data_IF_512329142433
#
_entry.id   IF_512329142433
#
_cell.length_a   1.000
_cell.length_b   1.000
_cell.length_c   1.000
_cell.angle_alpha   90.00
_cell.angle_beta   90.00
_cell.angle_gamma   90.00
#
_symmetry.space_group_name_H-M   'P 1'
#
loop_
_entity.id
_entity.type
_entity.pdbx_description
1 polymer ?
#
# COMPACT_ATOMS: atom_id res chain seq x y z
N UNK A 1 -13.70 20.75 -3.86
CA UNK A 1 -15.44 20.76 -3.91
C UNK A 1 -15.80 19.20 -3.95
N UNK A 2 -16.45 19.24 -2.93
CA UNK A 2 -17.35 17.99 -2.72
C UNK A 2 -18.32 17.17 -3.31
N UNK A 3 -18.47 16.54 -4.73
CA UNK A 3 -18.85 16.08 -5.10
C UNK A 3 -19.83 15.35 -4.44
N UNK A 4 -21.28 15.53 -4.10
CA UNK A 4 -22.80 15.38 -3.28
C UNK A 4 -23.06 14.08 -4.06
N UNK A 5 -22.47 12.87 -3.93
CA UNK A 5 -23.37 11.49 -4.80
C UNK A 5 -24.71 11.56 -3.73
N UNK A 6 -25.58 11.66 -4.13
CA UNK A 6 -26.70 11.66 -3.43
C UNK A 6 -27.38 10.41 -2.83
N UNK A 7 -27.59 10.38 -0.91
CA UNK A 7 -27.50 9.08 -0.55
C UNK A 7 -26.77 8.59 0.36
N UNK A 8 -25.29 9.35 0.85
CA UNK A 8 -24.91 8.73 1.91
C UNK A 8 -24.83 10.16 2.98
N UNK A 9 -24.95 9.84 3.99
CA UNK A 9 -24.76 10.74 5.66
C UNK A 9 -23.06 10.97 5.54
N UNK A 10 -22.90 12.40 5.88
CA UNK A 10 -21.71 12.58 6.30
C UNK A 10 -20.25 11.95 6.76
N UNK A 11 -21.72 11.12 7.82
CA UNK A 11 -20.42 10.37 8.50
C UNK A 11 -20.20 8.91 7.60
N UNK A 12 -21.03 8.44 6.75
CA UNK A 12 -20.60 6.92 5.48
C UNK A 12 -19.83 7.93 4.82
N UNK A 13 -19.57 9.15 4.15
CA UNK A 13 -18.85 9.76 3.77
C UNK A 13 -17.27 9.89 4.06
N UNK A 14 -17.27 10.16 5.61
CA UNK A 14 -16.28 10.00 6.71
C UNK A 14 -15.86 8.68 6.64
N UNK A 15 -16.67 7.97 6.14
CA UNK A 15 -16.53 6.60 6.44
C UNK A 15 -15.16 6.15 5.82
N UNK A 16 -15.80 6.19 4.36
CA UNK A 16 -14.79 6.14 3.27
C UNK A 16 -13.59 6.54 2.98
N UNK A 17 -13.27 7.79 3.59
CA UNK A 17 -12.11 7.89 3.88
C UNK A 17 -11.32 7.59 4.52
N UNK A 18 -11.53 6.80 6.15
CA UNK A 18 -11.38 6.28 6.88
C UNK A 18 -10.05 5.44 6.34
N UNK A 19 -8.62 5.22 6.74
CA UNK A 19 -7.86 4.84 6.97
C UNK A 19 -7.98 2.93 7.20
N UNK A 20 -9.07 2.81 7.21
CA UNK A 20 -8.98 1.18 7.34
C UNK A 20 -9.07 0.05 6.09
N UNK A 21 -8.01 -0.90 6.21
CA UNK A 21 -7.94 -1.31 5.05
C UNK A 21 -6.51 -1.02 4.53
N UNK A 22 -6.13 0.43 4.87
CA UNK A 22 -5.21 1.09 3.72
C UNK A 22 -3.55 0.95 4.75
N UNK A 23 -3.02 0.27 4.18
CA UNK A 23 -1.17 0.27 5.11
C UNK A 23 -0.07 1.22 4.30
N UNK A 24 1.09 1.89 5.12
CA UNK A 24 1.32 2.77 4.55
C UNK A 24 2.66 2.03 3.56
N UNK A 25 3.25 2.61 2.90
CA UNK A 25 4.46 1.80 2.28
C UNK A 25 5.69 1.80 3.29
N UNK A 26 6.25 0.99 3.45
CA UNK A 26 7.33 0.98 4.68
C UNK A 26 8.84 1.87 3.70
N UNK A 27 8.65 1.97 2.46
CA UNK A 27 9.42 2.96 1.86
C UNK A 27 9.42 4.74 2.39
N UNK A 28 10.80 5.23 3.26
CA UNK A 28 10.83 6.55 3.74
C UNK A 28 10.68 7.96 2.68
N UNK A 29 10.62 7.22 1.60
CA UNK A 29 10.56 8.05 0.10
C UNK A 29 9.10 8.29 -0.35
N UNK A 30 8.38 7.15 -0.30
CA UNK A 30 7.39 7.11 -0.76
C UNK A 30 5.80 7.33 0.07
N UNK A 31 5.65 6.77 1.16
CA UNK A 31 4.81 6.56 2.33
C UNK A 31 3.06 6.59 1.86
N UNK A 32 3.20 6.08 0.52
CA UNK A 32 1.95 6.27 -0.53
C UNK A 32 1.01 4.69 0.50
N UNK A 33 -0.37 5.17 0.51
CA UNK A 33 -1.36 4.52 1.32
C UNK A 33 -1.53 3.11 0.14
N UNK A 34 -1.64 2.07 0.41
CA UNK A 34 -2.23 0.88 -0.56
C UNK A 34 -2.94 0.18 0.07
N UNK A 35 -4.01 0.19 -0.72
CA UNK A 35 -4.86 -0.62 -0.29
C UNK A 35 -4.90 -2.06 -0.79
N UNK A 36 -4.49 -2.83 -0.12
CA UNK A 36 -4.58 -4.46 -1.04
C UNK A 36 -6.02 -5.58 -0.82
N UNK A 37 -5.84 -5.83 -1.87
CA UNK A 37 -7.62 -6.66 -1.95
C UNK A 37 -7.49 -7.17 -1.51
N UNK A 38 -8.58 -8.11 -0.23
CA UNK A 38 -9.56 -8.50 0.81
C UNK A 38 -8.36 -9.73 0.59
N UNK A 39 -8.04 -10.64 1.77
CA UNK A 39 -7.40 -11.55 1.53
C UNK A 39 -6.21 -12.12 0.75
N UNK A 40 -5.38 -10.97 -0.02
CA UNK A 40 -4.43 -11.60 -0.64
C UNK A 40 -3.40 -11.45 0.06
N UNK A 41 -2.32 -12.16 -0.27
CA UNK A 41 -1.11 -12.66 0.91
C UNK A 41 0.29 -11.43 0.30
N UNK A 42 0.06 -10.74 -0.50
CA UNK A 42 1.01 -10.21 -1.17
C UNK A 42 0.28 -8.99 -1.77
N UNK A 43 0.75 -7.41 -1.65
CA UNK A 43 0.33 -6.36 -2.47
C UNK A 43 1.93 -5.33 -2.77
N UNK A 44 1.64 -5.06 -4.06
CA UNK A 44 2.79 -3.67 -4.54
C UNK A 44 2.43 -2.63 -3.99
N UNK A 45 3.26 -2.17 -3.60
CA UNK A 45 3.19 -0.22 -4.17
C UNK A 45 2.87 -0.01 -5.63
N UNK A 46 2.25 1.08 -5.99
CA UNK A 46 1.54 1.52 -7.27
C UNK A 46 2.82 2.01 -7.54
N UNK A 47 3.57 2.84 -6.57
CA UNK A 47 4.46 4.32 -6.70
C UNK A 47 6.00 3.87 -7.00
N UNK A 48 6.19 2.85 -5.48
CA UNK A 48 7.62 2.45 -6.07
C UNK A 48 8.05 0.95 -6.29
N UNK A 49 6.67 0.57 -6.93
CA UNK A 49 6.94 -0.96 -7.08
C UNK A 49 7.33 -2.17 -5.95
N UNK A 50 7.88 -1.73 -4.88
CA UNK A 50 7.83 -2.51 -3.87
C UNK A 50 6.99 -3.19 -3.48
N UNK A 51 7.07 -4.41 -3.21
CA UNK A 51 6.05 -5.92 -3.08
C UNK A 51 6.23 -6.43 -1.12
N UNK A 52 4.98 -6.03 -0.98
CA UNK A 52 4.82 -6.23 0.19
C UNK A 52 4.03 -7.80 1.10
N UNK A 53 4.74 -8.49 1.64
CA UNK A 53 3.66 -9.42 2.23
C UNK A 53 3.29 -9.07 3.09
N UNK A 54 1.50 -9.40 2.95
CA UNK A 54 0.72 -8.92 3.94
C UNK A 54 -0.11 -9.90 4.71
N UNK A 55 -0.94 -9.63 6.12
CA UNK A 55 -0.94 -11.03 6.92
C UNK A 55 -2.50 -9.89 7.17
N UNK A 56 -3.74 -10.75 7.36
CA UNK A 56 -4.80 -10.34 7.42
C UNK A 56 -5.57 -10.49 9.00
N UNK A 57 -5.63 -9.54 9.42
CA UNK A 57 -5.91 -10.29 10.93
C UNK A 57 -7.21 -10.07 10.75
N UNK A 58 -8.06 -9.36 10.25
CA UNK A 58 -9.59 -9.55 9.71
C UNK A 58 -9.55 -9.19 8.50
N UNK A 59 -10.81 -9.48 7.46
CA UNK A 59 -10.32 -9.23 6.01
C UNK A 59 -10.89 -7.67 5.83
N UNK A 60 -10.50 -6.83 6.90
CA UNK A 60 -10.73 -5.06 6.80
C UNK A 60 -9.62 -4.26 7.26
N UNK A 61 -8.46 -5.52 7.91
CA UNK A 61 -7.52 -5.01 8.55
C UNK A 61 -6.31 -5.78 7.88
N UNK A 62 -5.39 -5.39 6.60
CA UNK A 62 -4.13 -5.99 6.64
C UNK A 62 -3.20 -5.20 7.22
N UNK A 63 -2.19 -5.92 7.56
CA UNK A 63 -0.69 -5.81 8.09
C UNK A 63 0.36 -6.27 7.55
N UNK A 64 1.36 -5.35 7.08
CA UNK A 64 2.60 -5.74 6.67
C UNK A 64 3.42 -6.66 7.50
N UNK A 65 3.47 -7.86 7.21
CA UNK A 65 4.64 -9.12 7.89
C UNK A 65 6.11 -8.33 7.09
N UNK A 66 6.50 -7.93 6.06
CA UNK A 66 8.13 -7.81 5.54
C UNK A 66 7.77 -7.40 4.01
N UNK A 67 8.69 -6.75 3.41
CA UNK A 67 8.95 -7.04 2.14
C UNK A 67 8.78 -8.38 1.76
N UNK A 68 8.89 -8.54 0.36
CA UNK A 68 9.40 -9.64 -0.34
C UNK A 68 10.71 -9.36 -0.85
N UNK A 69 11.77 -10.08 -0.59
CA UNK A 69 13.17 -10.14 -0.45
C UNK A 69 13.30 -9.98 -1.78
N UNK A 70 12.62 -11.00 -2.71
CA UNK A 70 13.61 -11.60 -4.30
C UNK A 70 12.96 -10.10 -5.19
N UNK A 71 11.85 -9.49 -4.86
CA UNK A 71 11.24 -8.73 -5.59
C UNK A 71 12.18 -7.01 -5.33
N UNK A 72 11.76 -6.86 -4.02
CA UNK A 72 12.75 -5.35 -3.40
C UNK A 72 13.94 -5.47 -3.91
N UNK A 73 15.04 -6.80 -3.86
CA UNK A 73 16.15 -7.03 -3.93
C UNK A 73 16.73 -6.97 -5.20
N UNK A 74 15.71 -6.95 -6.49
CA UNK A 74 15.95 -6.78 -8.01
C UNK A 74 15.61 -5.01 -8.19
N UNK A 75 14.72 -5.13 -7.47
CA UNK A 75 14.42 -3.26 -8.02
C UNK A 75 15.30 -2.78 -7.66
N UNK A 76 16.11 -2.79 -5.84
CA UNK A 76 17.31 -2.32 -5.34
C UNK A 76 18.63 -2.43 -6.00
N UNK A 77 18.43 -3.37 -6.60
CA UNK A 77 19.81 -3.65 -7.81
C UNK A 77 20.02 -2.78 -9.34
N UNK A 78 18.03 -2.54 -9.60
CA UNK A 78 17.98 -1.62 -10.63
C UNK A 78 18.32 -0.23 -10.60
N UNK A 79 17.49 -0.08 -9.27
CA UNK A 79 18.28 1.60 -8.77
C UNK A 79 19.21 1.99 -8.62
N UNK A 80 20.27 0.98 -7.76
CA UNK A 80 21.64 1.15 -7.76
C UNK A 80 22.81 0.74 -8.84
N UNK A 81 22.36 0.04 -10.19
CA UNK A 81 22.89 0.49 -11.23
C UNK A 81 22.66 1.27 -12.22
N UNK A 82 21.14 1.99 -12.13
CA UNK A 82 20.96 3.24 -12.56
C UNK A 82 21.51 4.43 -11.79
N UNK A 83 21.60 4.44 -10.50
CA UNK A 83 22.21 5.76 -9.80
C UNK A 83 23.97 5.59 -9.23
N UNK A 84 24.64 4.63 -10.46
CA UNK A 84 26.53 4.55 -11.10
C UNK A 84 26.84 4.47 -9.93
N UNK A 85 26.55 3.95 -8.72
CA UNK A 85 27.26 3.73 -7.89
C UNK A 85 27.90 2.23 -7.33
N UNK A 86 29.23 2.15 -7.50
CA UNK A 86 29.90 0.67 -7.94
C UNK A 86 29.80 0.41 -6.64
#
# INVERSE_FOLDING_TARGET
>A
MTIEKEGLSTAESLRKTRTLGKFRCHNPTCMERIQPEKGKKTAKCPTCGMEYRVHWVNPNLPRIRGPVWDTNRKLAEAKLKEMGVK
#
